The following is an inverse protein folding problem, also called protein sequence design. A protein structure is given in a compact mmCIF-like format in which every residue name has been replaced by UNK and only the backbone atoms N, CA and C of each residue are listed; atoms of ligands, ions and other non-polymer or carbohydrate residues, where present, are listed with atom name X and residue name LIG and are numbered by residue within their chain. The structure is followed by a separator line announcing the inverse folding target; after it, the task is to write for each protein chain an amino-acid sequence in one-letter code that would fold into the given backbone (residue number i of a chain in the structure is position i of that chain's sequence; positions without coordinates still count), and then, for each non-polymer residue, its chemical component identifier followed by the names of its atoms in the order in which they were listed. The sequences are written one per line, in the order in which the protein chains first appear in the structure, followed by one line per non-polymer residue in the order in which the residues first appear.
data_IF_778253348710
#
_entry.id   IF_778253348710
#
_cell.length_a   1.000
_cell.length_b   1.000
_cell.length_c   1.000
_cell.angle_alpha   90.00
_cell.angle_beta   90.00
_cell.angle_gamma   90.00
#
_symmetry.space_group_name_H-M   'P 1'
#
loop_
_entity.id
_entity.type
_entity.pdbx_description
1 polymer ?
#
# COMPACT_ATOMS: atom_id res chain seq x y z
N UNK A 1 22.15 4.14 9.33
CA UNK A 1 22.18 5.69 8.50
C UNK A 1 22.12 5.62 6.71
N UNK A 2 23.54 4.86 6.68
CA UNK A 2 24.26 4.53 5.31
C UNK A 2 23.13 4.06 4.35
N UNK A 3 22.53 2.50 4.71
CA UNK A 3 21.58 1.84 3.96
C UNK A 3 20.41 2.62 3.71
N UNK A 4 19.94 3.47 4.53
CA UNK A 4 18.48 4.38 4.18
C UNK A 4 19.24 4.89 2.85
N UNK A 5 20.26 5.46 3.22
CA UNK A 5 20.54 6.82 2.03
C UNK A 5 20.95 5.93 0.65
N UNK A 6 21.74 4.73 0.62
CA UNK A 6 21.97 3.92 -0.60
C UNK A 6 20.58 3.15 -0.92
N UNK A 7 19.86 2.79 -0.19
CA UNK A 7 18.36 2.13 -1.12
C UNK A 7 17.77 3.50 -1.31
N UNK A 8 17.65 4.80 -1.18
CA UNK A 8 16.95 6.13 -1.21
C UNK A 8 17.72 6.37 -3.02
N UNK A 9 18.92 6.21 -3.10
CA UNK A 9 19.34 6.58 -3.83
C UNK A 9 19.34 5.16 -5.63
N UNK A 10 18.92 3.99 -4.88
CA UNK A 10 18.91 3.04 -5.86
C UNK A 10 17.88 2.00 -5.13
N UNK A 11 16.57 1.83 -5.89
CA UNK A 11 15.82 0.70 -4.77
C UNK A 11 16.67 -0.81 -5.32
N UNK A 12 17.57 -0.95 -5.88
CA UNK A 12 17.71 -2.68 -5.76
C UNK A 12 18.78 -3.27 -4.82
N UNK A 13 18.96 -2.18 -4.10
CA UNK A 13 19.78 -2.35 -2.58
C UNK A 13 18.25 -2.33 -1.57
N UNK A 14 17.21 -2.44 -1.70
CA UNK A 14 16.10 -2.81 -0.85
C UNK A 14 16.15 -4.19 -0.93
N UNK A 15 16.87 -5.12 -1.34
CA UNK A 15 16.80 -6.26 -0.39
C UNK A 15 17.81 -6.73 0.54
N UNK A 16 18.77 -6.00 0.72
CA UNK A 16 19.73 -5.99 2.23
C UNK A 16 18.67 -5.20 3.08
N UNK A 17 18.47 -3.69 2.94
CA UNK A 17 17.34 -3.57 3.82
C UNK A 17 16.36 -4.09 4.56
N UNK A 18 15.73 -4.92 3.39
CA UNK A 18 14.25 -5.73 3.40
C UNK A 18 14.84 -6.82 4.47
N UNK A 19 16.20 -7.61 4.39
CA UNK A 19 16.55 -8.30 5.03
C UNK A 19 16.60 -8.19 6.56
N UNK A 20 17.23 -7.11 6.56
CA UNK A 20 17.47 -6.59 8.22
C UNK A 20 16.64 -6.24 8.74
N UNK A 21 15.36 -5.54 8.22
CA UNK A 21 14.18 -5.45 8.56
C UNK A 21 13.11 -6.61 9.23
N UNK A 22 13.58 -7.77 8.56
CA UNK A 22 12.74 -8.88 8.51
C UNK A 22 13.73 -9.50 9.95
N UNK A 23 14.57 -9.59 10.00
CA UNK A 23 15.53 -10.06 11.01
C UNK A 23 14.84 -9.18 12.44
N UNK A 24 15.04 -7.52 12.39
CA UNK A 24 14.95 -6.92 13.26
C UNK A 24 13.24 -6.98 14.01
N UNK A 25 12.34 -7.37 12.89
CA UNK A 25 11.14 -7.44 13.03
C UNK A 25 10.75 -8.98 14.00
N UNK A 26 11.40 -9.94 13.54
CA UNK A 26 11.61 -11.29 14.31
C UNK A 26 12.38 -11.21 15.60
N UNK A 27 13.46 -10.13 15.90
CA UNK A 27 13.93 -10.37 17.19
C UNK A 27 13.41 -9.03 18.07
N UNK A 28 12.42 -7.86 17.61
CA UNK A 28 11.58 -7.11 18.51
C UNK A 28 10.10 -7.80 19.05
N UNK A 29 9.97 -8.88 18.80
CA UNK A 29 8.54 -9.33 19.20
C UNK A 29 7.45 -8.68 19.15
N UNK A 30 7.15 -8.04 20.47
CA UNK A 30 5.91 -7.17 20.27
C UNK A 30 6.05 -5.62 20.47
N UNK A 31 7.71 -5.09 19.82
CA UNK A 31 7.63 -3.86 19.19
C UNK A 31 8.12 -4.15 17.63
N UNK A 32 7.47 -5.55 17.15
CA UNK A 32 7.66 -4.90 15.78
C UNK A 32 6.79 -4.24 14.51
N UNK A 33 5.53 -3.67 15.16
CA UNK A 33 4.86 -2.79 15.12
C UNK A 33 5.42 -1.45 14.45
N UNK A 34 6.34 -1.32 15.35
CA UNK A 34 7.38 0.47 15.64
C UNK A 34 8.22 0.67 14.52
N UNK A 35 8.78 -1.03 14.04
CA UNK A 35 9.97 -1.09 13.22
C UNK A 35 9.32 -1.63 11.87
N UNK A 36 8.11 -1.79 11.63
CA UNK A 36 7.34 -1.98 10.48
C UNK A 36 7.04 -0.62 9.97
N UNK A 37 6.31 0.51 10.91
CA UNK A 37 5.54 1.76 10.51
C UNK A 37 7.05 2.84 9.84
N UNK A 38 8.08 2.39 10.70
CA UNK A 38 8.75 3.35 10.53
C UNK A 38 9.44 2.81 8.26
N UNK A 39 9.52 1.39 8.56
CA UNK A 39 9.74 0.97 6.76
C UNK A 39 8.92 1.58 6.03
N UNK A 40 7.43 1.03 6.27
CA UNK A 40 6.45 1.51 5.59
C UNK A 40 6.27 3.11 5.32
N UNK A 41 7.15 4.10 6.43
CA UNK A 41 7.18 5.64 6.07
C UNK A 41 8.70 5.32 5.08
N UNK A 42 9.63 4.97 5.12
CA UNK A 42 10.29 4.85 4.36
C UNK A 42 10.49 4.29 2.76
N UNK A 43 9.81 3.57 2.28
CA UNK A 43 9.13 2.84 1.40
C UNK A 43 7.98 3.97 0.74
N UNK A 44 6.98 4.86 1.45
CA UNK A 44 6.20 6.12 1.03
C UNK A 44 7.12 7.06 -0.06
N UNK A 45 8.34 7.06 0.46
CA UNK A 45 9.17 7.98 -0.18
C UNK A 45 10.23 8.01 -1.58
N UNK A 46 10.39 5.69 -1.10
CA UNK A 46 10.50 5.39 -2.26
C UNK A 46 9.50 5.23 -3.84
N UNK A 47 8.61 5.14 -2.96
CA UNK A 47 7.81 4.54 -4.14
C UNK A 47 7.37 5.61 -4.27
N UNK A 48 7.20 6.97 -3.83
CA UNK A 48 7.12 8.53 -4.18
C UNK A 48 8.30 8.81 -5.48
N UNK A 49 9.39 8.06 -5.04
CA UNK A 49 10.51 8.58 -5.81
C UNK A 49 10.64 7.91 -7.19
N UNK A 50 10.52 6.59 -6.95
CA UNK A 50 10.79 5.42 -8.13
C UNK A 50 9.31 4.46 -8.21
N UNK A 51 8.36 4.75 -8.70
CA UNK A 51 6.87 4.47 -8.99
C UNK A 51 6.74 3.34 -9.50
N UNK A 52 7.37 3.14 -10.15
CA UNK A 52 7.70 1.46 -10.94
C UNK A 52 8.81 0.44 -10.30
N UNK A 53 9.36 0.49 -9.13
CA UNK A 53 10.15 -0.18 -8.33
C UNK A 53 8.98 -1.27 -7.71
N UNK A 54 9.13 -2.60 -9.04
CA UNK A 54 8.38 -3.47 -8.31
C UNK A 54 8.74 -4.29 -6.82
N UNK A 55 10.22 -3.81 -6.42
CA UNK A 55 10.05 -4.73 -5.15
C UNK A 55 10.25 -3.66 -4.33
N UNK A 56 9.89 -2.16 -4.23
CA UNK A 56 9.18 -1.53 -2.99
C UNK A 56 8.33 -2.11 -3.07
N UNK A 57 6.66 -2.18 -3.98
CA UNK A 57 5.60 -2.52 -3.72
C UNK A 57 5.85 -3.54 -3.12
N UNK A 58 6.40 -4.72 -3.58
CA UNK A 58 6.68 -5.75 -3.15
C UNK A 58 6.81 -6.11 -1.45
N UNK A 59 7.71 -5.28 -1.71
CA UNK A 59 8.10 -5.32 -0.02
C UNK A 59 6.93 -4.58 0.89
N UNK A 60 6.29 -3.23 0.54
CA UNK A 60 5.18 -2.64 0.99
C UNK A 60 3.88 -3.53 1.27
N UNK A 61 3.41 -4.93 0.33
CA UNK A 61 2.64 -5.45 0.33
C UNK A 61 3.02 -6.38 1.63
N UNK A 62 4.18 -7.00 1.86
CA UNK A 62 4.65 -7.81 2.52
C UNK A 62 4.55 -7.39 4.09
N UNK A 63 4.69 -5.94 4.51
CA UNK A 63 5.23 -5.29 5.72
C UNK A 63 3.89 -4.94 5.66
N UNK A 64 2.92 -4.30 4.77
CA UNK A 64 1.05 -4.18 5.41
C UNK A 64 0.47 -5.90 5.97
N UNK A 65 0.78 -7.06 4.99
CA UNK A 65 0.19 -7.88 5.61
C UNK A 65 0.76 -8.24 7.36
N UNK A 66 2.35 -8.14 7.10
CA UNK A 66 2.33 -8.51 8.49
C UNK A 66 1.55 -7.70 9.77
N UNK A 67 1.84 -6.17 9.71
CA UNK A 67 1.03 -5.22 10.24
C UNK A 67 -0.35 -4.93 10.59
N UNK A 68 -1.00 -5.52 9.26
CA UNK A 68 -2.16 -6.20 9.54
C UNK A 68 -2.57 -7.13 10.36
N UNK A 69 -1.60 -8.34 10.32
CA UNK A 69 -2.01 -9.35 11.04
C UNK A 69 -1.57 -8.97 12.87
N UNK A 70 -0.19 -8.16 13.12
CA UNK A 70 0.01 -7.48 14.33
C UNK A 70 -1.34 -6.92 14.90
N UNK A 71 -2.14 -6.15 14.00
CA UNK A 71 -3.15 -5.18 14.17
C UNK A 71 -4.66 -5.84 14.37
N UNK A 72 -4.79 -6.76 13.69
CA UNK A 72 -6.08 -7.70 13.54
C UNK A 72 -7.29 -7.28 14.67
N UNK A 73 -6.66 -6.76 15.94
CA UNK A 73 -7.31 -6.81 16.86
C UNK A 73 -7.98 -5.10 17.40
N UNK A 74 -7.00 -4.36 16.48
CA UNK A 74 -6.96 -2.88 16.77
C UNK A 74 -7.65 -2.02 15.00
N UNK A 75 -9.04 -2.59 15.22
CA UNK A 75 -10.01 -1.83 13.88
C UNK A 75 -9.38 -0.57 13.20
N UNK A 76 -9.39 0.62 14.17
CA UNK A 76 -9.26 1.75 13.92
C UNK A 76 -7.62 2.19 13.80
N UNK A 77 -6.83 1.02 13.88
CA UNK A 77 -5.23 1.68 13.24
C UNK A 77 -5.46 0.96 11.81
N UNK A 78 -6.05 -0.47 11.82
CA UNK A 78 -6.11 -0.73 10.24
C UNK A 78 -6.49 0.20 9.40
N UNK A 79 -8.21 0.52 9.58
CA UNK A 79 -8.40 1.46 9.46
C UNK A 79 -7.67 2.59 8.87
N UNK A 80 -7.01 3.59 9.80
CA UNK A 80 -5.97 4.60 9.57
C UNK A 80 -5.06 3.95 8.63
N UNK A 81 -4.86 2.64 8.74
CA UNK A 81 -3.49 2.44 7.57
C UNK A 81 -4.10 2.05 6.21
N UNK A 82 -5.30 1.43 5.81
CA UNK A 82 -5.65 1.63 4.81
C UNK A 82 -5.86 3.16 4.14
N UNK A 83 -6.62 3.98 4.73
CA UNK A 83 -6.46 5.57 4.72
C UNK A 83 -5.01 5.93 3.81
N UNK A 84 -4.32 5.96 5.01
CA UNK A 84 -2.85 5.81 4.34
C UNK A 84 -2.25 5.63 3.03
N UNK A 85 -2.54 4.58 3.03
CA UNK A 85 -2.35 3.55 1.47
C UNK A 85 -2.68 4.19 0.46
N UNK A 86 -4.04 4.40 0.32
CA UNK A 86 -5.19 5.06 -0.77
C UNK A 86 -4.64 6.41 -1.33
N UNK A 87 -3.96 7.23 0.31
CA UNK A 87 -3.59 8.42 0.23
C UNK A 87 -2.14 8.41 -1.14
N UNK A 88 -1.73 7.15 -0.10
CA UNK A 88 -0.62 7.26 -1.09
C UNK A 88 -0.80 7.03 -2.49
N UNK A 89 -1.48 6.03 -2.70
CA UNK A 89 -2.09 5.46 -4.42
C UNK A 89 -2.05 6.76 -5.14
N UNK A 90 -3.23 7.68 -4.81
CA UNK A 90 -3.55 8.70 -5.27
C UNK A 90 -2.36 9.87 -5.54
N UNK A 91 -1.78 10.02 -4.74
CA UNK A 91 -0.42 11.12 -4.82
C UNK A 91 0.86 9.93 -6.63
N UNK A 92 0.55 9.21 -6.23
CA UNK A 92 1.15 8.34 -7.09
C UNK A 92 0.62 8.02 -8.44
N UNK A 93 -0.69 8.37 -8.69
CA UNK A 93 -1.53 8.26 -9.74
C UNK A 93 -1.47 9.40 -10.77
N UNK A 94 -1.30 10.36 -9.44
CA UNK A 94 -1.30 11.61 -10.33
C UNK A 94 -0.55 11.52 -11.09
N UNK A 95 0.90 11.25 -10.70
CA UNK A 95 2.49 11.19 -11.60
C UNK A 95 2.14 10.37 -12.73
N UNK A 96 1.67 9.04 -12.43
CA UNK A 96 1.96 8.14 -13.53
C UNK A 96 0.50 7.42 -13.79
N UNK A 97 -0.57 7.87 -14.32
CA UNK A 97 -1.78 7.15 -13.88
C UNK A 97 -1.66 5.74 -14.66
N UNK A 98 -1.10 5.42 -15.56
CA UNK A 98 -1.03 4.25 -16.16
C UNK A 98 0.08 3.07 -15.47
N UNK A 99 0.44 3.70 -14.33
CA UNK A 99 1.28 3.14 -13.40
C UNK A 99 0.71 1.57 -13.16
N UNK A 100 0.71 0.35 -13.80
CA UNK A 100 0.54 -1.04 -13.28
C UNK A 100 0.68 -1.40 -11.60
N UNK A 101 2.08 -1.00 -11.38
CA UNK A 101 2.11 -1.44 -10.01
C UNK A 101 1.55 -0.48 -8.61
N UNK A 102 1.23 0.35 -9.23
CA UNK A 102 -0.13 1.48 -8.65
C UNK A 102 -1.57 0.95 -8.44
N UNK A 103 -1.82 0.43 -9.44
CA UNK A 103 -2.88 -0.12 -9.65
C UNK A 103 -3.54 -1.43 -8.83
N UNK A 104 -2.38 -1.95 -9.21
CA UNK A 104 -2.64 -3.82 -8.58
C UNK A 104 -2.06 -3.38 -6.93
N UNK A 105 -1.50 -2.51 -6.09
CA UNK A 105 -1.07 -1.90 -5.22
C UNK A 105 -2.75 -1.78 -4.37
N UNK A 106 -3.59 -0.60 -5.64
CA UNK A 106 -4.65 -0.49 -4.89
C UNK A 106 -6.18 -1.38 -4.61
N UNK A 107 -5.19 -2.74 -5.61
CA UNK A 107 -7.10 -3.53 -5.62
C UNK A 107 -6.24 -4.47 -4.23
N UNK A 108 -5.03 -4.55 -4.44
CA UNK A 108 -4.75 -5.43 -2.94
C UNK A 108 -5.45 -4.65 -1.97
N UNK A 109 -5.14 -3.56 -1.93
CA UNK A 109 -5.13 -2.40 -0.35
C UNK A 109 -7.31 -2.61 0.03
N UNK A 110 -7.43 -2.50 -1.25
CA UNK A 110 -9.06 -2.75 -0.85
C UNK A 110 -9.59 -4.36 -1.15
N UNK A 111 -8.88 -5.10 -1.63
CA UNK A 111 -8.99 -6.76 -0.53
C UNK A 111 -8.60 -6.70 0.55
N UNK A 112 -7.75 -6.26 1.20
CA UNK A 112 -7.19 -6.63 2.71
C UNK A 112 -8.53 -5.77 3.34
N UNK A 113 -8.83 -4.34 2.87
CA UNK A 113 -10.17 -3.64 3.50
C UNK A 113 -11.06 -4.62 3.34
N UNK A 114 -11.47 -5.27 2.37
CA UNK A 114 -12.87 -6.68 2.23
C UNK A 114 -12.74 -7.66 3.75
N UNK A 115 -11.45 -7.29 4.05
CA UNK A 115 -11.38 -8.82 4.81
C UNK A 115 -11.39 -8.45 6.68
N UNK A 116 -11.38 -6.70 6.40
CA UNK A 116 -11.01 -6.05 7.65
C UNK A 116 -11.86 -5.15 8.34
N UNK A 117 -12.52 -4.48 7.25
CA UNK A 117 -13.44 -3.36 7.76
C UNK A 117 -14.91 -3.69 7.68
N UNK A 118 -15.39 -3.26 8.61
CA UNK A 118 -16.86 -3.29 8.80
C UNK A 118 -17.39 -2.77 7.12
N UNK A 119 -18.67 -3.83 6.81
CA UNK A 119 -19.31 -3.67 5.70
C UNK A 119 -19.96 -1.61 5.73
N UNK A 120 -20.36 -1.48 6.25
CA UNK A 120 -20.76 -0.16 5.94
C UNK A 120 -19.51 0.82 5.34
N UNK A 121 -18.47 0.98 6.28
CA UNK A 121 -17.33 1.30 5.71
C UNK A 121 -16.45 0.98 3.88
N UNK A 122 -16.27 -0.14 4.43
CA UNK A 122 -15.79 -0.69 2.93
C UNK A 122 -16.72 -0.37 2.14
N UNK A 123 -18.24 -0.36 2.27
CA UNK A 123 -19.18 0.82 0.96
C UNK A 123 -18.73 1.98 0.84
N UNK A 124 -18.73 2.81 2.05
CA UNK A 124 -18.37 3.91 1.75
C UNK A 124 -16.60 4.21 1.07
N UNK A 125 -15.94 3.39 1.20
CA UNK A 125 -14.42 3.50 0.65
C UNK A 125 -14.85 3.43 -0.86
N UNK A 126 -15.36 1.77 -1.23
CA UNK A 126 -15.57 1.55 -2.59
C UNK A 126 -16.53 2.71 -3.66
N UNK A 127 -17.44 3.07 -2.65
CA UNK A 127 -18.44 4.45 -3.85
C UNK A 127 -17.29 5.73 -3.51
N UNK A 128 -16.48 6.03 -2.81
CA UNK A 128 -15.06 6.87 -3.46
C UNK A 128 -14.26 6.61 -4.06
N UNK A 129 -14.16 5.34 -4.20
CA UNK A 129 -12.94 5.22 -5.14
C UNK A 129 -14.14 5.42 -6.87
N UNK A 130 -14.99 4.77 -6.82
CA UNK A 130 -15.61 4.46 -7.98
C UNK A 130 -16.02 6.13 -8.71
N UNK A 131 -16.05 6.84 -7.63
CA UNK A 131 -16.46 8.42 -8.22
C UNK A 131 -15.31 9.15 -8.91
N UNK A 132 -14.30 8.98 -7.56
CA UNK A 132 -12.86 9.21 -7.76
C UNK A 132 -12.38 9.20 -9.12
N UNK A 133 -12.44 8.00 -9.98
CA UNK A 133 -12.36 7.51 -11.66
C UNK A 133 -13.30 7.44 -12.48
N UNK A 134 -14.55 7.60 -12.11
CA UNK A 134 -15.61 8.23 -13.13
C UNK A 134 -15.84 9.07 -13.66
N UNK A 135 -15.12 10.38 -13.31
CA UNK A 135 -14.96 11.99 -13.58
C UNK A 135 -14.48 11.83 -14.82
N UNK A 136 -15.08 12.48 -15.83
CA UNK A 136 -14.72 12.73 -17.19
C UNK A 136 -14.18 11.21 -18.05
N UNK A 137 -13.27 11.04 -18.93
CA UNK A 137 -12.94 10.05 -19.70
C UNK A 137 -11.96 9.31 -18.97
N UNK A 138 -12.16 8.22 -18.04
CA UNK A 138 -11.09 7.18 -17.71
C UNK A 138 -10.27 6.95 -18.65
N UNK A 139 -8.39 7.04 -18.25
CA UNK A 139 -8.31 5.98 -19.14
C UNK A 139 -7.98 4.44 -19.10
N UNK A 140 -7.61 3.47 -19.84
CA UNK A 140 -7.65 2.37 -19.92
C UNK A 140 -7.48 1.15 -18.76
N UNK A 141 -6.73 2.04 -17.50
CA UNK A 141 -6.30 1.38 -16.40
C UNK A 141 -7.47 1.79 -15.25
N UNK A 142 -7.59 2.83 -15.34
CA UNK A 142 -8.72 3.54 -14.73
C UNK A 142 -10.25 2.61 -14.72
N UNK A 143 -10.46 2.52 -16.47
CA UNK A 143 -12.01 1.80 -16.31
C UNK A 143 -11.60 0.66 -15.73
N UNK A 144 -10.51 -0.33 -16.13
CA UNK A 144 -9.92 -1.84 -15.94
C UNK A 144 -10.30 -1.87 -14.46
N UNK A 145 -9.86 -1.02 -13.70
CA UNK A 145 -9.92 -0.50 -12.47
C UNK A 145 -11.56 -0.72 -11.76
N UNK A 146 -12.27 0.10 -12.42
CA UNK A 146 -13.27 0.39 -11.99
C UNK A 146 -14.59 -1.27 -12.53
N UNK A 147 -14.24 -1.27 -13.36
CA UNK A 147 -14.94 -3.04 -14.00
C UNK A 147 -14.47 -3.79 -12.85
N UNK A 148 -12.97 -3.60 -12.31
CA UNK A 148 -13.10 -4.75 -11.21
C UNK A 148 -13.13 -4.71 -9.97
N UNK A 149 -13.55 -3.15 -9.49
CA UNK A 149 -14.57 -3.27 -8.60
C UNK A 149 -15.80 -3.43 -8.43
N UNK A 150 -16.51 -2.91 -9.63
CA UNK A 150 -17.89 -3.47 -10.11
C UNK A 150 -18.14 -5.00 -9.81
N UNK A 151 -17.26 -5.93 -10.07
CA UNK A 151 -17.22 -7.54 -9.99
C UNK A 151 -16.80 -7.92 -9.09
N UNK A 152 -15.85 -7.02 -8.41
CA UNK A 152 -15.40 -7.75 -7.10
C UNK A 152 -16.28 -7.09 -5.83
N UNK A 153 -16.62 -6.47 -5.86
CA UNK A 153 -17.75 -6.04 -4.93
C UNK A 153 -19.45 -5.30 -4.75
N UNK A 154 -19.86 -6.44 -6.12
CA UNK A 154 -21.50 -6.40 -6.68
C UNK A 154 -21.94 -7.15 -4.83
#
# INVERSE_FOLDING_TARGET
MALSLIAGENPTYLNVRYDITFIQIKEAGKESDKIIEREMQFLRLINQKYRKSSKSWSTRQQLIQALSYVQSKQLEQTQQLIKKEVDLLDICNIHEPRNYYVWQHRKFILKLAKTIMPSGDLVGLINSEKLKFSEGKPDASAQEYIDWLSHQFA
#
